data_IF_824276917191
#
_entry.id   IF_824276917191
#
_cell.length_a   1.000
_cell.length_b   1.000
_cell.length_c   1.000
_cell.angle_alpha   90.00
_cell.angle_beta   90.00
_cell.angle_gamma   90.00
#
_symmetry.space_group_name_H-M   'P 1'
#
loop_
_entity.id
_entity.type
_entity.pdbx_description
1 polymer ?
#
# COMPACT_ATOMS: atom_id res chain seq x y z
N UNK A 1 15.53 -1.89 24.73
CA UNK A 1 14.61 -1.03 25.35
C UNK A 1 13.99 -0.65 23.94
N UNK A 2 12.77 -1.49 23.58
CA UNK A 2 11.61 -0.88 22.28
C UNK A 2 11.14 0.13 22.58
N UNK A 3 11.42 1.71 22.48
CA UNK A 3 10.66 2.44 22.44
C UNK A 3 9.64 2.22 21.84
N UNK A 4 8.34 1.68 22.45
CA UNK A 4 7.00 1.72 21.58
C UNK A 4 6.30 2.88 21.57
N UNK A 5 6.46 3.94 20.54
CA UNK A 5 5.51 4.85 20.38
C UNK A 5 4.10 4.20 20.21
N UNK A 6 2.93 4.76 20.86
CA UNK A 6 1.48 4.31 21.52
C UNK A 6 0.90 4.33 19.63
N UNK A 7 0.88 5.34 18.98
CA UNK A 7 0.32 5.42 17.87
C UNK A 7 1.39 6.19 16.25
N UNK A 8 1.22 5.77 15.34
CA UNK A 8 1.76 5.97 13.77
C UNK A 8 0.31 6.41 13.19
N UNK A 9 0.55 7.48 12.44
CA UNK A 9 -0.05 7.38 10.66
C UNK A 9 0.71 7.36 9.58
N UNK A 10 0.10 6.02 8.62
CA UNK A 10 0.88 5.87 7.74
C UNK A 10 -0.03 6.91 6.80
N UNK A 11 0.92 7.60 5.55
CA UNK A 11 -0.02 8.29 4.78
C UNK A 11 0.49 7.68 3.17
N UNK A 12 -0.72 7.44 2.11
CA UNK A 12 -0.69 6.63 0.91
C UNK A 12 -1.22 8.38 -0.06
N UNK A 13 -0.34 8.53 -0.83
CA UNK A 13 -1.03 9.90 -1.24
C UNK A 13 -0.94 9.42 -2.93
N UNK A 14 -2.27 8.65 -3.31
CA UNK A 14 -2.40 8.53 -4.90
C UNK A 14 -2.10 9.71 -6.11
N UNK A 15 -0.92 9.56 -6.76
CA UNK A 15 -0.42 10.50 -7.52
C UNK A 15 -0.90 10.82 -9.06
N UNK A 16 -0.32 9.82 -9.93
CA UNK A 16 -0.99 9.16 -10.97
C UNK A 16 -1.98 8.26 -11.08
N UNK A 17 -2.36 7.85 -12.42
CA UNK A 17 -3.10 6.70 -13.07
C UNK A 17 -2.84 6.36 -14.17
N UNK A 18 -2.68 5.03 -14.89
CA UNK A 18 -2.42 4.88 -15.94
C UNK A 18 -2.83 3.52 -16.27
N UNK A 19 -3.45 3.39 -17.44
CA UNK A 19 -4.02 1.73 -17.69
C UNK A 19 -4.76 1.52 -16.35
N UNK A 20 -4.43 -0.15 -16.12
CA UNK A 20 -4.89 -0.82 -14.60
C UNK A 20 -4.37 -0.35 -13.71
N UNK A 21 -3.48 0.78 -13.48
CA UNK A 21 -2.70 0.78 -12.10
C UNK A 21 -2.99 2.41 -11.75
N UNK A 22 -2.68 2.52 -10.36
CA UNK A 22 -2.64 3.64 -9.44
C UNK A 22 -1.27 3.97 -9.03
N UNK A 23 -0.52 4.76 -9.05
CA UNK A 23 1.01 5.43 -8.76
C UNK A 23 0.56 5.88 -6.99
N UNK A 24 1.22 5.48 -5.87
CA UNK A 24 0.92 6.42 -5.04
C UNK A 24 2.27 6.65 -4.67
N UNK A 25 2.87 7.73 -3.70
CA UNK A 25 3.82 7.78 -2.76
C UNK A 25 3.16 7.94 -0.96
N UNK A 26 3.74 6.64 -0.52
CA UNK A 26 3.93 6.22 1.27
C UNK A 26 4.82 6.90 1.86
N UNK A 27 4.66 7.63 2.85
CA UNK A 27 5.25 8.04 3.93
C UNK A 27 4.60 7.65 5.27
N UNK A 28 6.03 7.80 6.03
CA UNK A 28 5.06 7.44 7.66
C UNK A 28 5.73 9.14 8.40
N UNK A 29 4.58 9.40 9.24
CA UNK A 29 4.64 10.06 10.00
C UNK A 29 6.12 10.11 11.20
N UNK A 30 7.14 11.40 11.21
CA UNK A 30 8.22 11.29 11.84
C UNK A 30 9.39 10.23 11.30
N UNK A 31 9.18 10.02 9.92
CA UNK A 31 10.35 9.08 9.22
C UNK A 31 10.55 10.19 7.99
N UNK A 32 11.95 10.43 7.79
CA UNK A 32 12.40 10.92 6.97
C UNK A 32 12.77 10.24 5.82
N UNK A 33 11.61 9.70 4.96
CA UNK A 33 11.86 8.65 4.25
C UNK A 33 10.40 8.62 3.50
N UNK A 34 10.39 8.13 1.88
CA UNK A 34 9.63 7.81 1.11
C UNK A 34 9.14 6.60 0.31
N UNK A 35 8.30 5.74 0.53
CA UNK A 35 8.55 5.34 -0.83
C UNK A 35 7.29 5.06 -2.17
N UNK A 36 7.34 4.50 -2.95
CA UNK A 36 6.17 4.21 -4.00
C UNK A 36 4.95 3.10 -3.75
N UNK A 37 4.08 3.50 -3.95
CA UNK A 37 3.28 1.89 -3.84
C UNK A 37 2.21 1.73 -5.53
N UNK A 38 2.22 0.77 -5.47
CA UNK A 38 1.17 0.38 -6.85
C UNK A 38 0.11 -0.31 -6.39
N UNK A 39 -0.97 0.15 -6.47
CA UNK A 39 -2.56 -0.40 -6.57
C UNK A 39 -3.07 -0.65 -7.87
N UNK A 40 -4.15 -0.97 -7.93
CA UNK A 40 -4.70 -1.47 -9.40
C UNK A 40 -5.34 0.06 -9.58
N UNK A 41 -5.77 0.32 -10.98
CA UNK A 41 -6.49 1.16 -11.31
C UNK A 41 -8.19 1.92 -10.65
N UNK A 42 -8.63 3.18 -10.92
CA UNK A 42 -9.95 2.92 -10.52
C UNK A 42 -10.86 3.04 -11.11
N UNK A 43 -12.36 3.15 -11.43
CA UNK A 43 -12.32 3.53 -10.09
C UNK A 43 -12.81 3.17 -8.83
N UNK A 44 -12.20 3.17 -7.62
CA UNK A 44 -12.56 2.62 -6.60
C UNK A 44 -13.86 1.38 -6.39
N UNK A 45 -13.43 -0.01 -5.50
CA UNK A 45 -14.50 -0.93 -5.85
C UNK A 45 -14.52 -1.03 -3.92
N UNK A 46 -15.61 -2.17 -3.71
CA UNK A 46 -16.03 -2.33 -2.78
C UNK A 46 -16.43 -3.95 -2.72
N UNK A 47 -16.29 -4.13 -4.33
CA UNK A 47 -16.72 -5.92 -4.32
C UNK A 47 -15.69 -6.67 -4.40
N UNK A 48 -15.51 -7.50 -3.53
CA UNK A 48 -14.15 -9.01 -3.42
C UNK A 48 -13.37 -9.10 -4.77
N UNK A 49 -12.32 -9.46 -4.81
CA UNK A 49 -11.51 -9.75 -6.23
C UNK A 49 -11.93 -8.75 -7.18
N UNK A 50 -12.61 -7.34 -7.53
CA UNK A 50 -12.71 -6.95 -8.71
C UNK A 50 -11.39 -5.90 -9.54
N UNK A 51 -10.34 -6.72 -9.05
CA UNK A 51 -9.33 -5.97 -9.77
C UNK A 51 -9.14 -4.08 -9.84
N UNK A 52 -9.75 -3.66 -8.53
CA UNK A 52 -9.68 -2.80 -8.86
C UNK A 52 -9.02 -1.79 -6.88
N UNK A 53 -8.90 -0.49 -7.07
CA UNK A 53 -8.24 0.02 -6.00
C UNK A 53 -9.35 0.00 -4.52
N UNK A 54 -9.45 -0.14 -3.59
CA UNK A 54 -9.95 0.01 -2.26
C UNK A 54 -10.58 1.94 -2.18
N UNK A 55 -11.13 2.34 -1.14
CA UNK A 55 -11.96 3.51 -1.72
C UNK A 55 -10.64 4.29 -1.07
N UNK A 56 -10.31 5.56 -1.29
CA UNK A 56 -9.79 6.52 -0.24
C UNK A 56 -10.42 6.33 1.52
N UNK A 57 -9.32 6.89 2.28
CA UNK A 57 -10.36 6.63 3.52
C UNK A 57 -8.75 6.45 4.54
N UNK A 58 -9.39 6.13 5.93
CA UNK A 58 -8.56 5.80 7.15
C UNK A 58 -8.74 4.44 7.27
N UNK A 59 -7.64 3.69 7.43
CA UNK A 59 -7.34 1.88 8.15
C UNK A 59 -6.58 1.94 8.96
N UNK A 60 -7.34 0.88 9.62
CA UNK A 60 -6.09 0.25 11.08
C UNK A 60 -5.78 -0.82 9.96
N UNK A 61 -4.11 -0.93 10.85
CA UNK A 61 -3.79 -1.49 10.00
C UNK A 61 -3.01 -2.65 10.87
N UNK A 62 -2.99 -3.84 10.99
CA UNK A 62 -2.57 -4.84 12.15
C UNK A 62 -1.46 -5.97 11.09
N UNK A 63 -0.51 -6.40 11.58
CA UNK A 63 0.18 -7.47 11.52
C UNK A 63 -1.26 -8.75 11.17
N UNK A 64 0.02 -9.57 10.04
CA UNK A 64 -1.23 -10.75 9.22
C UNK A 64 -0.08 -11.38 8.27
N UNK A 65 -0.63 -12.90 9.11
CA UNK A 65 0.08 -13.80 8.23
C UNK A 65 -0.78 -14.59 7.84
N UNK A 66 -0.62 -15.29 6.17
CA UNK A 66 -1.65 -16.03 5.32
C UNK A 66 -0.85 -17.23 4.91
N UNK A 67 -1.15 -17.81 3.99
CA UNK A 67 -0.87 -19.07 3.57
C UNK A 67 0.04 -18.61 2.37
N UNK A 68 0.40 -17.50 2.04
CA UNK A 68 0.39 -17.04 0.57
C UNK A 68 1.92 -15.93 0.83
N UNK A 69 1.33 -14.81 2.02
CA UNK A 69 2.10 -13.69 2.35
C UNK A 69 2.15 -13.87 4.23
N UNK A 70 3.27 -14.16 4.16
CA UNK A 70 3.68 -14.45 5.90
C UNK A 70 4.46 -12.89 6.19
N UNK A 71 4.10 -12.84 7.78
CA UNK A 71 4.40 -11.40 8.24
C UNK A 71 4.47 -10.48 7.58
N UNK A 72 3.18 -9.82 7.01
CA UNK A 72 2.62 -9.01 6.48
C UNK A 72 1.60 -8.20 7.13
N UNK A 73 1.39 -6.77 6.70
CA UNK A 73 0.28 -6.33 7.28
C UNK A 73 -0.98 -5.82 6.50
N UNK A 74 -2.33 -6.19 7.43
CA UNK A 74 -3.35 -6.27 6.44
C UNK A 74 -4.22 -4.75 6.82
N UNK A 75 -4.53 -4.26 5.83
CA UNK A 75 -5.55 -3.16 6.23
C UNK A 75 -7.45 -3.92 7.08
N UNK A 76 -7.53 -3.68 8.24
CA UNK A 76 -8.56 -3.74 8.61
C UNK A 76 -10.22 -2.84 8.23
N UNK A 77 -11.29 -3.59 8.23
CA UNK A 77 -12.40 -2.77 8.22
C UNK A 77 -12.83 -2.30 6.54
N UNK A 78 -11.94 -3.06 5.72
CA UNK A 78 -12.23 -2.21 4.60
C UNK A 78 -13.55 -2.37 4.07
N UNK A 79 -14.22 -1.42 3.79
CA UNK A 79 -15.80 -2.04 3.03
C UNK A 79 -15.78 -2.74 2.02
N UNK A 80 -16.73 -4.04 2.44
CA UNK A 80 -16.67 -4.93 1.02
C UNK A 80 -15.66 -6.02 0.75
N UNK A 81 -14.39 -5.36 1.57
CA UNK A 81 -13.25 -6.24 1.02
C UNK A 81 -12.47 -6.92 2.04
N UNK A 82 -11.70 -7.74 1.38
CA UNK A 82 -11.02 -8.42 3.25
C UNK A 82 -9.56 -8.99 2.01
N UNK A 83 -8.44 -9.24 3.16
CA UNK A 83 -7.35 -9.81 2.66
C UNK A 83 -6.36 -8.13 2.21
N UNK A 84 -6.76 -7.28 2.23
CA UNK A 84 -6.35 -6.23 1.90
C UNK A 84 -4.78 -5.47 2.84
N UNK A 85 -3.45 -5.94 1.82
CA UNK A 85 -2.75 -6.47 2.31
C UNK A 85 -1.61 -5.02 1.84
N UNK A 86 -0.13 -5.07 3.23
CA UNK A 86 0.63 -4.50 2.31
C UNK A 86 1.55 -5.76 2.06
N UNK A 87 2.19 -5.93 0.71
CA UNK A 87 3.26 -6.75 0.29
C UNK A 87 3.63 -6.41 -0.75
N UNK A 88 4.92 -7.23 -0.93
CA UNK A 88 6.32 -7.07 -1.91
C UNK A 88 4.91 -7.50 -3.57
N UNK A 89 5.56 -7.17 -4.43
CA UNK A 89 4.99 -7.10 -5.50
C UNK A 89 5.46 -5.74 -6.86
N UNK A 90 5.44 -6.40 -7.85
CA UNK A 90 5.85 -4.97 -8.44
C UNK A 90 4.86 -4.69 -10.21
N UNK A 91 4.29 -5.80 -10.20
CA UNK A 91 3.31 -5.31 -11.42
C UNK A 91 2.27 -5.71 -11.25
N UNK A 92 0.97 -4.81 -12.14
CA UNK A 92 -0.40 -5.02 -11.55
C UNK A 92 -1.16 -6.05 -11.04
N UNK A 93 -1.01 -7.00 -12.15
CA UNK A 93 -1.47 -8.68 -12.10
C UNK A 93 -0.78 -9.50 -10.68
N UNK A 94 -0.31 -8.90 -10.15
CA UNK A 94 0.29 -8.96 -8.76
C UNK A 94 -0.99 -8.78 -7.36
N UNK A 95 -1.70 -7.69 -7.49
CA UNK A 95 -2.80 -7.32 -6.85
C UNK A 95 -4.05 -7.26 -7.52
N UNK A 96 -5.13 -7.52 -6.55
CA UNK A 96 -6.09 -7.29 -7.05
C UNK A 96 -7.11 -5.94 -6.02
N UNK A 97 -5.88 -5.43 -5.51
CA UNK A 97 -6.47 -4.10 -4.25
C UNK A 97 -5.62 -4.14 -3.18
N UNK A 98 -4.65 -4.94 -2.94
CA UNK A 98 -3.13 -5.05 -1.76
C UNK A 98 -2.27 -3.72 -2.62
N UNK A 99 -1.93 -3.17 -1.74
CA UNK A 99 -1.16 -1.76 -1.76
C UNK A 99 0.73 -2.64 -2.13
N UNK A 100 1.15 -2.44 -2.88
CA UNK A 100 2.39 -3.21 -3.28
C UNK A 100 3.51 -1.79 -3.24
N UNK A 101 4.26 -1.40 -2.15
CA UNK A 101 5.39 -0.74 -2.16
C UNK A 101 6.51 -1.49 -2.83
N UNK A 102 7.29 -0.20 -3.43
CA UNK A 102 8.91 -0.01 -4.43
C UNK A 102 9.34 1.16 -3.88
N UNK A 103 11.01 1.21 -3.94
CA UNK A 103 11.83 2.34 -4.01
C UNK A 103 11.89 3.19 -5.03
N UNK A 104 11.67 2.34 -6.22
CA UNK A 104 11.13 3.11 -7.65
C UNK A 104 10.28 2.67 -8.28
N UNK A 105 9.69 3.52 -9.06
CA UNK A 105 8.69 3.33 -10.22
C UNK A 105 9.06 3.68 -11.51
N UNK A 106 8.02 3.03 -12.59
CA UNK A 106 8.59 3.29 -14.31
C UNK A 106 7.57 2.79 -14.83
N UNK A 107 7.17 3.21 -16.17
CA UNK A 107 5.96 2.57 -17.06
C UNK A 107 6.11 1.68 -18.18
N UNK A 108 5.59 0.66 -18.00
CA UNK A 108 5.42 -0.39 -18.60
C UNK A 108 5.24 -0.04 -20.51
N UNK A 109 5.28 -0.96 -21.39
CA UNK A 109 4.81 -0.33 -22.81
C UNK A 109 3.67 -0.53 -22.65
N UNK A 110 2.65 -1.38 -22.07
CA UNK A 110 1.38 -1.80 -22.49
C UNK A 110 0.34 -0.63 -21.60
N UNK A 111 1.07 0.56 -21.09
CA UNK A 111 0.57 1.91 -20.54
C UNK A 111 0.27 1.50 -18.87
N UNK A 112 1.18 0.40 -18.23
CA UNK A 112 0.85 0.38 -16.67
C UNK A 112 2.07 1.20 -15.89
N UNK A 113 2.24 0.95 -15.02
CA UNK A 113 3.07 1.68 -14.01
C UNK A 113 3.23 0.61 -13.53
N UNK A 114 4.81 0.00 -13.11
CA UNK A 114 5.24 -0.85 -12.24
C UNK A 114 6.12 0.10 -10.95
N UNK A 115 6.15 -0.75 -9.81
CA UNK A 115 7.44 -0.67 -8.71
C UNK A 115 8.48 -1.50 -8.81
N UNK A 116 9.71 -0.82 -8.43
CA UNK A 116 11.06 -1.60 -8.89
C UNK A 116 11.13 -2.09 -6.71
N UNK A 117 12.31 -2.82 -6.29
CA UNK A 117 13.07 -2.99 -4.96
C UNK A 117 11.66 -3.17 -4.03
N UNK A 118 10.78 -3.86 -3.96
CA UNK A 118 9.45 -3.78 -3.47
C UNK A 118 9.73 -4.92 -1.92
N UNK A 119 10.54 -6.15 -2.33
CA UNK A 119 10.86 -6.34 -0.97
C UNK A 119 12.47 -5.67 -0.11
N UNK A 120 13.02 -4.55 -0.56
CA UNK A 120 13.77 -3.44 0.23
C UNK A 120 12.89 -2.37 0.88
N UNK A 121 12.12 -2.07 -0.37
CA UNK A 121 10.92 -1.14 0.26
C UNK A 121 10.16 -1.85 1.72
N UNK A 122 9.83 -3.34 1.53
CA UNK A 122 8.76 -3.64 2.09
C UNK A 122 9.62 -4.21 4.10
N UNK A 123 10.65 -4.11 3.58
CA UNK A 123 11.61 -4.32 4.68
C UNK A 123 11.89 -3.31 5.76
N UNK A 124 12.22 -1.94 4.71
CA UNK A 124 12.42 -0.54 5.63
C UNK A 124 10.88 -0.34 6.24
N UNK A 125 9.66 -0.26 5.21
CA UNK A 125 8.96 0.26 5.89
C UNK A 125 8.23 -0.62 7.18
N UNK A 126 8.50 -1.99 6.93
CA UNK A 126 7.65 -2.70 7.87
C UNK A 126 8.40 -2.59 9.58
N UNK A 127 10.62 -2.68 9.04
CA UNK A 127 11.18 -1.27 10.28
C UNK A 127 10.72 -0.98 11.35
N UNK A 128 9.84 0.28 10.14
CA UNK A 128 9.62 1.38 11.14
C UNK A 128 8.38 1.40 11.51
N UNK A 129 7.46 0.54 10.82
CA UNK A 129 5.78 0.08 11.40
C UNK A 129 6.10 -0.92 12.68
N UNK A 130 6.76 -1.43 12.78
CA UNK A 130 6.88 -2.61 14.18
C UNK A 130 7.53 -2.15 15.25
N UNK A 131 7.50 -0.24 15.22
CA UNK A 131 8.42 0.38 16.30
C UNK A 131 6.86 0.45 17.08
N UNK A 132 5.33 0.40 16.42
CA UNK A 132 4.70 0.78 17.25
C UNK A 132 3.54 -0.05 17.38
N UNK A 133 2.71 0.34 17.89
CA UNK A 133 1.62 -0.59 18.20
C UNK A 133 0.17 -0.03 17.73
N UNK A 134 0.14 0.91 17.77
CA UNK A 134 -1.00 1.44 16.44
C UNK A 134 -1.02 1.88 15.38
N UNK A 135 -1.20 1.03 14.33
CA UNK A 135 -0.87 2.07 13.21
C UNK A 135 -2.31 1.79 12.21
N UNK A 136 -2.30 3.26 12.02
CA UNK A 136 -3.50 4.09 10.89
C UNK A 136 -2.67 3.93 9.41
N UNK A 137 -3.86 3.73 8.33
CA UNK A 137 -2.96 4.53 7.32
C UNK A 137 -4.24 5.26 6.83
N UNK A 138 -3.94 6.65 5.99
CA UNK A 138 -4.75 7.55 5.38
C UNK A 138 -4.25 7.39 3.81
N UNK A 139 -5.31 7.12 3.17
CA UNK A 139 -5.09 6.75 1.74
C UNK A 139 -6.05 8.24 1.39
N UNK A 140 -5.32 8.70 0.36
CA UNK A 140 -5.87 10.44 -0.15
C UNK A 140 -5.95 10.10 -2.16
N UNK A 141 -6.84 10.75 -2.56
CA UNK A 141 -6.56 11.18 -4.07
C UNK A 141 -6.14 12.68 -4.45
N UNK A 142 -4.93 12.14 -4.97
CA UNK A 142 -4.26 14.07 -5.14
C UNK A 142 -3.72 13.65 -6.88
N UNK A 143 -4.80 12.70 -7.34
CA UNK A 143 -4.44 12.80 -9.56
C UNK A 143 -4.37 13.69 -9.82
N UNK A 144 -3.21 14.09 -10.35
CA UNK A 144 -2.53 15.34 -11.07
C UNK A 144 -3.83 15.02 -12.15
N UNK A 145 -3.91 16.22 -12.58
CA UNK A 145 -5.48 16.19 -13.79
C UNK A 145 -4.40 16.58 -14.86
#
# INVERSE_FOLDING_TARGET
MVDNRSKVTINVKRIKQFGETTLGKLTIEGVNKSWFVLEPGGPDSKVENSDKRIAAGAYKVKPFTGNRYKNVYELKNVPGRKYILIHPGNYHKNTEGCLMPGKTWGVLKDSHFYVGNSKAAIKEIFSEMSKYQDIEIKITNQLES
#
